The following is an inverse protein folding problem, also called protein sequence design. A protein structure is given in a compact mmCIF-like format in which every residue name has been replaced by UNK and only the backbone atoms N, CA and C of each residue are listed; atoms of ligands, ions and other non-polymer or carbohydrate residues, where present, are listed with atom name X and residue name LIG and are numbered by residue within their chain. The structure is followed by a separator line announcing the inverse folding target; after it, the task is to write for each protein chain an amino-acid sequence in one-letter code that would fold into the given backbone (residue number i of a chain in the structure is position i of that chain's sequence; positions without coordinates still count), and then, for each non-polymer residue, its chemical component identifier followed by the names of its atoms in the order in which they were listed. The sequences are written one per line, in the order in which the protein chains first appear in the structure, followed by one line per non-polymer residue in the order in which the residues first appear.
data_IF_564412837754
#
_entry.id   IF_564412837754
#
_cell.length_a   1.000
_cell.length_b   1.000
_cell.length_c   1.000
_cell.angle_alpha   90.00
_cell.angle_beta   90.00
_cell.angle_gamma   90.00
#
_symmetry.space_group_name_H-M   'P 1'
#
loop_
_entity.id
_entity.type
_entity.pdbx_description
1 polymer ?
#
# COMPACT_ATOMS: atom_id res chain seq x y z
N UNK A 1 -15.12 25.77 40.32
CA UNK A 1 -14.93 24.63 40.20
C UNK A 1 -14.92 24.01 41.64
N UNK A 2 -15.84 22.93 41.99
CA UNK A 2 -15.49 21.87 42.97
C UNK A 2 -14.13 21.74 43.35
N UNK A 3 -13.49 21.49 44.34
CA UNK A 3 -12.14 20.71 44.71
C UNK A 3 -12.46 19.14 44.04
N UNK A 4 -13.42 18.54 43.91
CA UNK A 4 -13.55 17.31 43.18
C UNK A 4 -12.89 17.38 41.90
N UNK A 5 -13.93 18.29 40.98
CA UNK A 5 -13.13 18.84 39.81
C UNK A 5 -11.91 19.12 39.53
N UNK A 6 -11.34 20.25 40.46
CA UNK A 6 -9.45 20.19 40.38
C UNK A 6 -8.98 18.45 40.52
N UNK A 7 -9.20 18.61 41.29
CA UNK A 7 -8.44 16.44 41.80
C UNK A 7 -8.86 15.83 40.30
N UNK A 8 -9.82 15.55 40.23
CA UNK A 8 -10.11 14.59 38.90
C UNK A 8 -9.57 15.29 37.82
N UNK A 9 -9.19 16.35 37.60
CA UNK A 9 -8.36 17.16 36.01
C UNK A 9 -6.78 16.83 36.60
N UNK A 10 -6.38 17.52 38.01
CA UNK A 10 -4.75 17.40 37.91
C UNK A 10 -4.14 15.62 37.99
N UNK A 11 -5.39 14.39 38.29
CA UNK A 11 -5.10 13.01 38.41
C UNK A 11 -4.76 12.80 36.96
N UNK A 12 -5.70 13.12 35.97
CA UNK A 12 -6.00 12.65 34.58
C UNK A 12 -4.51 13.82 34.03
N UNK A 13 -4.47 15.35 34.07
CA UNK A 13 -2.97 15.68 33.95
C UNK A 13 -1.70 14.93 34.31
N UNK A 14 -1.67 14.44 35.55
CA UNK A 14 -0.44 14.13 36.06
C UNK A 14 -0.58 12.69 34.89
N UNK A 15 -1.53 11.96 34.92
CA UNK A 15 -1.60 10.78 33.57
C UNK A 15 -0.70 11.37 32.57
N UNK A 16 -0.95 12.20 31.92
CA UNK A 16 -1.19 12.48 30.52
C UNK A 16 0.49 12.97 30.49
N UNK A 17 1.15 13.24 31.99
CA UNK A 17 2.50 14.24 31.85
C UNK A 17 3.04 12.84 31.83
N UNK A 18 2.81 11.47 32.62
CA UNK A 18 3.96 10.66 32.60
C UNK A 18 3.64 9.88 31.36
N UNK A 19 2.36 9.34 30.62
CA UNK A 19 1.85 9.10 29.60
C UNK A 19 2.87 9.89 28.07
N UNK A 20 3.18 10.98 28.26
CA UNK A 20 3.93 11.60 27.31
C UNK A 20 5.74 11.73 27.61
N UNK A 21 5.97 11.22 28.32
CA UNK A 21 7.34 11.22 29.22
C UNK A 21 7.92 9.87 28.67
N UNK A 22 6.59 8.56 29.10
CA UNK A 22 7.02 7.70 28.03
C UNK A 22 7.20 7.41 27.02
N UNK A 23 6.04 8.24 26.05
CA UNK A 23 6.35 8.45 24.60
C UNK A 23 7.57 8.98 24.49
N UNK A 24 8.50 10.17 24.91
CA UNK A 24 9.50 10.56 24.90
C UNK A 24 10.28 10.34 24.59
N UNK A 25 10.45 8.73 26.21
CA UNK A 25 11.79 7.92 26.25
C UNK A 25 11.74 6.96 24.63
N UNK A 26 10.01 6.33 24.75
CA UNK A 26 10.47 5.24 23.38
C UNK A 26 10.83 6.20 22.05
N UNK A 27 10.64 7.15 21.95
CA UNK A 27 10.97 8.34 20.76
C UNK A 27 12.57 8.25 21.02
N UNK A 28 13.22 8.91 21.65
CA UNK A 28 14.30 8.46 22.01
C UNK A 28 14.96 7.13 21.84
N UNK A 29 14.55 6.26 22.43
CA UNK A 29 14.89 4.82 21.95
C UNK A 29 15.12 4.46 20.33
N UNK A 30 13.79 4.59 19.76
CA UNK A 30 13.37 4.66 18.43
C UNK A 30 14.43 5.61 17.31
N UNK A 31 15.04 6.59 17.76
CA UNK A 31 15.82 7.64 17.23
C UNK A 31 17.12 7.30 17.58
N UNK A 32 17.12 6.57 18.11
CA UNK A 32 18.97 5.92 18.15
C UNK A 32 18.75 4.84 17.72
N UNK A 33 17.99 3.81 17.67
CA UNK A 33 17.37 2.90 16.78
C UNK A 33 17.60 2.93 15.23
N UNK A 34 17.48 4.19 14.80
CA UNK A 34 17.69 4.47 13.38
C UNK A 34 19.20 5.17 12.97
N UNK A 35 19.48 5.61 14.01
CA UNK A 35 20.83 5.99 14.04
C UNK A 35 21.85 4.82 13.68
N UNK A 36 21.43 4.06 14.89
CA UNK A 36 22.27 2.63 14.65
C UNK A 36 21.80 1.86 13.56
N UNK A 37 20.64 1.83 13.06
CA UNK A 37 20.64 0.81 11.74
C UNK A 37 21.38 1.89 11.05
N UNK A 38 21.56 2.97 10.55
CA UNK A 38 21.95 3.82 9.17
C UNK A 38 23.78 3.26 9.55
N UNK A 39 23.96 2.92 10.17
CA UNK A 39 25.58 2.71 10.67
C UNK A 39 25.88 1.61 10.19
N UNK A 40 27.18 1.58 8.88
CA UNK A 40 27.21 0.42 7.75
C UNK A 40 27.53 -0.79 8.50
N UNK A 41 26.70 -2.01 9.09
CA UNK A 41 27.07 -2.97 8.76
C UNK A 41 27.52 -4.33 7.78
N UNK A 42 29.11 -4.50 7.42
CA UNK A 42 29.24 -4.92 6.42
C UNK A 42 29.05 -4.41 4.61
N UNK A 43 29.69 -5.26 3.38
CA UNK A 43 29.36 -4.87 2.30
C UNK A 43 28.35 -5.48 1.21
N UNK A 44 27.80 -7.00 1.65
CA UNK A 44 27.66 -7.90 0.64
C UNK A 44 25.61 -7.53 0.49
N UNK A 45 25.02 -7.63 -0.22
CA UNK A 45 23.97 -7.36 -0.56
C UNK A 45 22.65 -7.45 0.48
N UNK A 46 22.82 -8.92 0.70
CA UNK A 46 22.35 -9.48 2.31
C UNK A 46 22.40 -8.19 3.43
N UNK A 47 23.42 -7.68 3.93
CA UNK A 47 23.83 -6.71 5.14
C UNK A 47 22.59 -5.59 4.34
N UNK A 48 23.02 -5.33 3.27
CA UNK A 48 22.53 -4.11 2.54
C UNK A 48 20.74 -4.45 2.65
N UNK A 49 19.89 -5.56 2.04
CA UNK A 49 19.03 -5.63 2.58
C UNK A 49 18.15 -5.64 4.14
N UNK A 50 19.23 -6.24 4.62
CA UNK A 50 18.83 -6.41 6.37
C UNK A 50 18.78 -4.80 7.15
N UNK A 51 19.78 -4.31 6.66
CA UNK A 51 19.43 -3.03 6.81
C UNK A 51 18.50 -2.00 6.33
N UNK A 52 17.97 -2.32 5.33
CA UNK A 52 17.48 -1.39 4.32
C UNK A 52 15.99 -1.81 5.28
N UNK A 53 15.38 -3.04 5.57
CA UNK A 53 14.49 -3.18 6.54
C UNK A 53 14.87 -3.03 8.13
N UNK A 54 15.41 -2.77 8.44
CA UNK A 54 15.46 -2.43 10.05
C UNK A 54 15.68 -0.92 10.08
N UNK A 55 16.07 -0.35 8.79
CA UNK A 55 16.23 1.55 8.81
C UNK A 55 14.31 1.18 8.68
N UNK A 56 14.07 0.80 7.26
CA UNK A 56 12.30 1.20 7.32
C UNK A 56 11.48 0.94 8.66
N UNK A 57 11.67 -0.26 9.24
CA UNK A 57 10.65 -0.52 10.36
C UNK A 57 11.16 0.77 11.80
N UNK A 58 12.57 0.88 11.95
CA UNK A 58 12.78 1.90 12.95
C UNK A 58 12.30 2.70 12.79
N UNK A 59 12.27 3.66 11.48
CA UNK A 59 11.82 4.89 10.56
C UNK A 59 10.53 5.02 10.88
N UNK A 60 8.87 3.86 10.74
CA UNK A 60 8.13 3.71 10.61
C UNK A 60 7.76 3.95 12.23
N UNK A 61 8.31 3.60 12.96
CA UNK A 61 8.10 3.40 14.55
C UNK A 61 8.42 4.80 14.76
N UNK A 62 9.20 5.29 14.60
CA UNK A 62 9.52 6.84 15.04
C UNK A 62 8.21 7.28 14.51
N UNK A 63 8.07 7.34 13.54
CA UNK A 63 7.50 8.39 12.47
C UNK A 63 5.68 8.29 13.12
N UNK A 64 5.79 6.88 13.68
CA UNK A 64 4.48 6.88 14.53
C UNK A 64 4.14 7.23 15.90
N UNK A 65 5.41 7.33 16.72
CA UNK A 65 5.41 8.03 17.54
C UNK A 65 5.42 9.54 17.61
N UNK A 66 6.08 10.15 16.24
CA UNK A 66 5.86 11.89 16.11
C UNK A 66 4.94 12.24 16.25
N UNK A 67 4.00 11.63 14.95
CA UNK A 67 2.88 12.11 14.32
C UNK A 67 1.67 11.89 15.52
N UNK A 68 1.86 11.77 16.83
CA UNK A 68 0.70 11.58 18.14
C UNK A 68 0.84 12.85 18.79
N UNK A 69 1.64 13.74 18.52
CA UNK A 69 1.63 14.81 19.39
C UNK A 69 0.66 15.23 19.40
N UNK A 70 0.00 16.01 20.74
CA UNK A 70 -0.65 16.34 21.02
C UNK A 70 -2.31 15.95 21.48
N UNK A 71 -2.55 14.65 21.22
CA UNK A 71 -4.02 14.27 22.09
C UNK A 71 -3.43 12.70 21.54
N UNK A 72 -2.77 12.23 22.31
CA UNK A 72 -2.63 10.15 22.20
C UNK A 72 -3.12 10.09 22.79
N UNK A 73 -4.04 10.58 24.65
CA UNK A 73 -5.13 9.87 24.39
C UNK A 73 -6.11 11.13 24.71
N UNK A 74 -7.41 10.56 24.32
CA UNK A 74 -8.81 10.84 24.16
C UNK A 74 -9.91 10.82 24.86
N UNK A 75 -9.73 9.22 25.77
CA UNK A 75 -11.09 8.79 26.82
C UNK A 75 -10.12 7.69 27.78
N UNK A 76 -11.06 7.68 28.75
CA UNK A 76 -10.80 5.76 29.27
C UNK A 76 -12.35 5.51 29.51
N UNK A 77 -12.14 4.34 29.37
CA UNK A 77 -13.11 3.49 30.55
C UNK A 77 -12.84 2.86 32.04
N UNK A 78 -13.97 3.12 32.69
CA UNK A 78 -14.12 2.67 33.75
C UNK A 78 -14.95 1.26 33.76
N UNK A 79 -14.62 0.15 34.29
CA UNK A 79 -15.65 -1.36 34.16
C UNK A 79 -15.67 -1.29 35.51
N UNK A 80 -17.01 -2.11 35.34
CA UNK A 80 -17.75 -2.08 36.69
C UNK A 80 -17.22 -3.02 37.61
N UNK A 81 -16.07 -3.63 37.30
CA UNK A 81 -15.02 -4.64 37.87
C UNK A 81 -13.76 -3.88 38.70
N UNK A 82 -14.01 -2.40 38.59
CA UNK A 82 -12.95 -1.92 39.11
C UNK A 82 -11.22 -1.67 38.35
N UNK A 83 -11.75 -2.07 36.99
CA UNK A 83 -10.33 -1.55 36.46
C UNK A 83 -10.68 -0.41 35.38
N UNK A 84 -9.37 0.41 35.26
CA UNK A 84 -9.70 1.43 34.01
C UNK A 84 -8.49 1.53 32.59
N UNK A 85 -9.10 1.63 32.20
CA UNK A 85 -8.15 1.94 30.73
C UNK A 85 -8.70 2.91 30.38
N UNK A 86 -7.11 4.16 30.08
CA UNK A 86 -7.12 4.79 28.72
C UNK A 86 -6.74 4.58 27.37
N UNK A 87 -7.87 5.34 26.52
CA UNK A 87 -7.71 4.95 25.53
C UNK A 87 -7.09 6.02 24.85
N UNK A 88 -6.56 5.45 23.81
CA UNK A 88 -5.39 6.61 22.74
C UNK A 88 -5.33 5.77 21.20
N UNK A 89 -4.62 6.61 20.92
CA UNK A 89 -4.59 6.72 19.32
C UNK A 89 -3.41 5.30 18.97
N UNK A 90 -2.45 5.13 19.96
CA UNK A 90 -1.44 4.35 19.78
C UNK A 90 -1.31 3.19 20.98
N UNK A 91 -1.41 2.06 21.25
CA UNK A 91 -0.91 1.27 22.30
C UNK A 91 0.44 1.87 23.07
N UNK A 92 0.36 2.20 24.03
CA UNK A 92 1.56 2.33 24.84
C UNK A 92 1.86 1.27 26.03
N UNK A 93 2.84 1.14 26.04
CA UNK A 93 3.32 -0.24 27.43
C UNK A 93 4.30 0.19 28.38
N UNK A 94 4.38 -0.24 29.22
CA UNK A 94 5.36 -0.20 30.94
C UNK A 94 6.58 -0.87 29.96
N UNK A 95 7.59 -0.54 30.75
CA UNK A 95 9.27 -1.23 31.01
C UNK A 95 9.41 -2.40 31.69
N UNK A 96 8.10 -3.19 32.03
CA UNK A 96 8.21 -4.00 32.65
C UNK A 96 7.82 -5.45 32.03
N UNK A 97 8.05 -6.76 33.08
CA UNK A 97 8.63 -8.15 32.29
C UNK A 97 6.96 -8.60 32.25
N UNK A 98 5.68 -8.15 32.58
CA UNK A 98 4.67 -8.11 32.29
C UNK A 98 4.23 -7.48 30.93
N UNK A 99 4.64 -6.11 30.72
CA UNK A 99 4.31 -5.54 29.40
C UNK A 99 3.26 -4.47 29.14
N UNK A 100 3.05 -4.33 30.67
CA UNK A 100 1.81 -3.85 31.44
C UNK A 100 1.41 -2.48 30.11
N UNK A 101 -0.49 -2.44 30.32
CA UNK A 101 -0.99 -1.87 29.02
C UNK A 101 -0.94 -0.38 29.72
N UNK A 102 -0.53 0.67 29.52
CA UNK A 102 -0.54 1.99 30.29
C UNK A 102 -1.71 2.58 29.36
N UNK A 103 -1.36 2.63 28.13
CA UNK A 103 -2.43 2.94 26.97
C UNK A 103 -3.37 2.18 25.89
N UNK A 104 -4.33 2.00 26.24
CA UNK A 104 -5.19 0.95 24.82
C UNK A 104 -5.41 1.74 23.23
N UNK A 105 -4.99 1.01 22.46
CA UNK A 105 -5.20 1.65 21.24
C UNK A 105 -6.86 1.30 20.92
N UNK A 106 -6.87 2.60 20.40
CA UNK A 106 -8.17 2.32 19.33
C UNK A 106 -8.92 1.43 19.13
N UNK A 107 -7.65 0.54 18.50
CA UNK A 107 -8.29 -0.42 17.61
C UNK A 107 -8.16 -1.64 18.44
N UNK A 108 -7.58 -1.81 19.62
CA UNK A 108 -8.08 -3.10 20.54
C UNK A 108 -9.50 -3.28 20.48
N UNK A 109 -9.59 -4.97 20.28
CA UNK A 109 -10.84 -5.00 20.67
C UNK A 109 -11.83 -4.64 22.46
N UNK A 110 -10.46 -4.73 23.00
CA UNK A 110 -10.83 -4.05 24.53
C UNK A 110 -11.23 -2.85 24.61
N UNK A 111 -11.33 -1.74 23.71
CA UNK A 111 -11.50 -0.40 23.69
C UNK A 111 -13.14 -0.13 22.99
N UNK A 112 -13.15 -1.03 22.16
CA UNK A 112 -14.84 -1.19 21.40
C UNK A 112 -15.82 -0.78 22.65
N UNK A 113 -15.64 -1.13 23.53
CA UNK A 113 -17.21 -0.46 24.65
C UNK A 113 -17.08 1.04 24.62
N UNK A 114 -16.22 1.74 24.32
CA UNK A 114 -15.78 3.03 24.25
C UNK A 114 -16.54 3.90 23.19
N UNK A 115 -17.02 3.16 22.14
CA UNK A 115 -17.84 3.86 20.75
C UNK A 115 -19.55 3.07 21.07
N UNK A 116 -19.17 1.36 21.75
CA UNK A 116 -20.49 0.79 21.64
C UNK A 116 -21.40 0.58 22.75
N UNK A 117 -20.93 1.30 23.60
CA UNK A 117 -21.53 1.24 25.29
C UNK A 117 -22.94 2.37 25.33
N UNK A 118 -23.73 1.61 25.55
CA UNK A 118 -24.84 2.92 26.00
C UNK A 118 -25.24 2.79 27.13
N UNK A 119 -26.27 3.86 27.91
CA UNK A 119 -27.07 3.07 28.75
C UNK A 119 -27.46 2.06 29.59
N UNK A 120 -28.36 1.77 28.24
CA UNK A 120 -28.58 0.10 27.99
C UNK A 120 -28.06 -0.83 27.40
N UNK A 121 -27.06 -0.95 26.75
CA UNK A 121 -25.61 -2.10 26.66
C UNK A 121 -24.60 -1.26 26.96
N UNK A 122 -24.12 -1.05 28.26
CA UNK A 122 -23.57 -0.82 29.16
C UNK A 122 -22.13 -1.89 28.86
N UNK A 123 -21.84 -2.54 28.40
CA UNK A 123 -20.73 -3.88 27.62
C UNK A 123 -19.72 -3.82 28.65
N UNK A 124 -20.52 -3.76 30.07
CA UNK A 124 -19.38 -4.00 31.22
C UNK A 124 -19.05 -2.90 32.09
N UNK A 125 -19.09 -1.71 31.27
CA UNK A 125 -18.45 -0.03 32.11
C UNK A 125 -19.58 0.46 32.65
N UNK A 126 -18.75 1.23 33.63
CA UNK A 126 -19.72 1.83 34.51
C UNK A 126 -19.46 3.58 34.16
N UNK A 127 -18.80 3.81 33.91
CA UNK A 127 -18.36 5.19 33.13
C UNK A 127 -17.34 5.18 32.04
N UNK A 128 -17.90 5.87 30.97
CA UNK A 128 -17.40 6.60 29.85
C UNK A 128 -16.41 7.62 30.42
N UNK A 129 -15.44 8.59 30.34
CA UNK A 129 -14.78 9.64 30.27
C UNK A 129 -14.27 10.06 28.60
N UNK A 130 -14.36 11.31 28.21
CA UNK A 130 -13.66 11.95 27.59
C UNK A 130 -13.18 12.77 27.62
N UNK A 131 -11.37 12.88 27.33
CA UNK A 131 -10.46 13.82 27.72
C UNK A 131 -10.22 14.51 26.49
N UNK A 132 -10.18 15.98 26.81
CA UNK A 132 -9.42 16.71 25.88
C UNK A 132 -8.44 17.12 25.74
N UNK A 133 -7.40 17.45 25.21
CA UNK A 133 -6.24 17.86 25.50
C UNK A 133 -5.93 19.15 24.24
N UNK A 134 -5.04 20.05 24.49
CA UNK A 134 -4.49 20.46 23.51
C UNK A 134 -3.19 20.82 23.93
N UNK A 135 -2.22 20.09 23.33
CA UNK A 135 -1.23 19.63 23.28
C UNK A 135 -0.84 18.90 24.28
N UNK A 136 0.16 18.85 25.45
CA UNK A 136 0.30 17.76 26.71
C UNK A 136 -0.12 18.52 28.19
N UNK A 137 -1.41 19.76 27.65
CA UNK A 137 -2.45 19.97 28.63
C UNK A 137 -4.39 19.52 28.41
N UNK A 138 -4.40 18.54 29.74
CA UNK A 138 -5.72 18.71 29.94
C UNK A 138 -6.33 19.74 29.97
N UNK A 139 -7.41 19.97 28.62
CA UNK A 139 -8.43 21.01 28.60
C UNK A 139 -9.77 21.42 29.22
N UNK A 140 -10.23 19.92 29.26
CA UNK A 140 -11.88 19.80 29.21
C UNK A 140 -11.52 17.98 29.86
N UNK A 141 -12.62 17.37 30.82
CA UNK A 141 -13.15 16.21 30.88
C UNK A 141 -14.73 16.20 31.05
N UNK A 142 -15.13 15.00 30.37
CA UNK A 142 -16.41 15.20 29.73
C UNK A 142 -16.72 13.02 30.59
N UNK A 143 -17.43 13.06 31.58
CA UNK A 143 -18.24 11.86 32.10
C UNK A 143 -19.51 11.19 31.22
N UNK A 144 -19.86 10.04 30.91
CA UNK A 144 -20.84 9.55 30.76
C UNK A 144 -20.96 8.65 31.61
N UNK A 145 -22.11 8.62 32.39
CA UNK A 145 -22.74 7.15 33.22
C UNK A 145 -23.35 6.36 32.69
N UNK A 146 -22.83 4.98 32.68
CA UNK A 146 -23.35 3.89 31.53
C UNK A 146 -23.82 2.86 32.96
N UNK A 147 -23.53 2.93 34.19
CA UNK A 147 -24.32 1.87 34.85
C UNK A 147 -25.27 2.80 35.82
N UNK A 148 -26.58 3.01 35.79
CA UNK A 148 -27.54 3.90 36.17
C UNK A 148 -27.85 3.76 37.85
N UNK A 149 -27.11 2.41 38.67
CA UNK A 149 -26.73 2.40 39.80
C UNK A 149 -25.67 2.80 40.78
N UNK A 150 -25.23 3.88 39.30
CA UNK A 150 -23.87 4.47 39.76
C UNK A 150 -24.24 5.97 40.78
N UNK A 151 -23.99 6.29 42.05
CA UNK A 151 -23.93 7.51 42.21
C UNK A 151 -22.96 8.31 42.53
N UNK A 152 -21.79 7.95 42.05
CA UNK A 152 -20.03 8.52 42.12
C UNK A 152 -20.40 10.15 41.17
N UNK A 153 -20.50 10.97 41.71
CA UNK A 153 -20.66 11.98 40.55
C UNK A 153 -19.16 13.01 40.61
N UNK A 154 -18.26 13.11 39.50
CA UNK A 154 -17.09 14.10 39.37
C UNK A 154 -17.60 15.27 38.87
N UNK A 155 -18.21 15.61 38.86
CA UNK A 155 -18.50 17.19 38.37
C UNK A 155 -18.30 17.05 36.39
N UNK A 156 -18.30 16.24 36.07
CA UNK A 156 -18.42 16.35 34.84
C UNK A 156 -18.82 15.53 34.29
N UNK A 157 -20.43 15.25 34.33
CA UNK A 157 -21.41 14.30 33.78
C UNK A 157 -21.95 15.29 32.84
N UNK A 158 -22.07 15.06 31.82
CA UNK A 158 -23.17 15.24 30.67
C UNK A 158 -24.49 14.25 30.78
N UNK A 159 -25.54 15.35 31.32
CA UNK A 159 -27.25 14.67 31.17
C UNK A 159 -27.56 14.44 29.32
N UNK A 160 -27.08 15.35 28.75
CA UNK A 160 -27.36 14.83 27.22
C UNK A 160 -26.65 13.66 26.23
N UNK A 161 -25.11 13.53 27.32
CA UNK A 161 -23.90 12.34 26.24
C UNK A 161 -23.54 12.79 24.78
N UNK A 162 -24.02 14.64 24.84
CA UNK A 162 -23.71 14.98 23.44
C UNK A 162 -22.81 15.93 23.10
N UNK A 163 -21.96 16.37 23.96
CA UNK A 163 -21.81 17.70 24.26
C UNK A 163 -20.19 17.53 23.45
N UNK A 164 -19.43 16.02 23.69
CA UNK A 164 -18.20 15.90 23.12
C UNK A 164 -18.71 15.60 21.20
N UNK A 165 -19.17 15.26 20.90
CA UNK A 165 -20.07 15.51 19.18
C UNK A 165 -19.99 16.71 19.10
N UNK A 166 -21.00 17.52 19.81
CA UNK A 166 -21.22 19.16 19.31
C UNK A 166 -20.11 19.70 19.74
N UNK A 167 -18.96 19.53 20.67
CA UNK A 167 -17.70 20.16 20.27
C UNK A 167 -16.90 20.08 18.81
N UNK A 168 -16.67 18.97 18.94
CA UNK A 168 -16.50 18.95 17.40
C UNK A 168 -17.39 19.24 16.60
N UNK A 169 -18.42 19.30 16.17
CA UNK A 169 -19.04 19.73 15.07
C UNK A 169 -18.74 21.42 15.46
N UNK A 170 -18.44 22.06 15.95
CA UNK A 170 -18.59 23.54 16.47
C UNK A 170 -16.88 23.93 16.19
N UNK A 171 -15.99 23.00 16.03
CA UNK A 171 -14.65 23.49 15.66
C UNK A 171 -14.32 23.58 14.71
N UNK A 172 -13.09 24.98 14.97
CA UNK A 172 -13.31 25.62 13.69
C UNK A 172 -12.96 24.46 12.44
N UNK A 173 -12.77 24.85 11.20
CA UNK A 173 -12.42 23.27 10.00
C UNK A 173 -10.99 24.20 9.74
N UNK A 174 -9.64 23.84 9.97
CA UNK A 174 -8.22 23.94 9.68
C UNK A 174 -7.43 23.95 8.49
N UNK A 175 -8.73 23.77 7.69
CA UNK A 175 -8.21 23.66 6.06
C UNK A 175 -7.47 21.91 5.88
N UNK A 176 -7.39 21.32 6.68
CA UNK A 176 -7.01 20.04 6.80
C UNK A 176 -8.27 19.02 7.60
N UNK A 177 -7.90 17.90 7.43
CA UNK A 177 -9.36 16.51 8.02
C UNK A 177 -8.83 16.61 9.36
N UNK A 178 -9.25 16.73 10.16
CA UNK A 178 -9.26 16.29 11.61
C UNK A 178 -9.33 14.86 11.74
N UNK A 179 -8.61 14.27 12.68
CA UNK A 179 -8.73 13.30 13.27
C UNK A 179 -10.38 12.85 13.83
N UNK A 180 -11.07 11.92 13.99
CA UNK A 180 -12.43 11.78 14.24
C UNK A 180 -12.26 10.56 15.46
N UNK A 181 -10.97 10.17 15.78
CA UNK A 181 -10.86 8.87 16.78
C UNK A 181 -12.37 9.44 18.03
N UNK A 182 -11.95 10.25 18.26
CA UNK A 182 -12.85 10.36 20.10
C UNK A 182 -14.43 10.24 19.52
N UNK A 183 -14.83 10.88 18.58
CA UNK A 183 -16.21 11.34 17.95
C UNK A 183 -17.11 9.92 17.07
N UNK A 184 -15.93 9.01 17.10
CA UNK A 184 -16.38 7.94 15.94
C UNK A 184 -18.31 7.57 16.47
N UNK A 185 -18.99 7.47 16.06
CA UNK A 185 -20.10 6.51 16.31
C UNK A 185 -20.48 5.78 16.08
N UNK A 186 -21.51 4.78 16.37
CA UNK A 186 -21.51 3.35 16.89
C UNK A 186 -21.65 2.44 15.30
N UNK A 187 -22.58 3.12 14.52
CA UNK A 187 -22.70 3.36 12.65
C UNK A 187 -21.36 3.41 11.87
N UNK A 188 -20.91 4.38 12.25
CA UNK A 188 -19.08 4.06 11.86
C UNK A 188 -18.56 3.44 11.82
N UNK A 189 -18.35 2.71 13.50
CA UNK A 189 -17.22 1.73 14.03
C UNK A 189 -17.97 0.45 13.07
N UNK A 190 -18.92 0.45 12.88
CA UNK A 190 -19.87 -0.83 11.94
C UNK A 190 -18.93 -0.73 10.70
N UNK A 191 -18.88 -0.03 10.15
CA UNK A 191 -18.32 0.37 9.24
C UNK A 191 -16.77 0.26 9.09
N UNK A 192 -15.65 0.74 10.22
CA UNK A 192 -14.97 0.67 10.29
C UNK A 192 -14.29 -0.85 10.82
N UNK A 193 -15.15 -1.40 11.63
CA UNK A 193 -14.94 -2.75 11.74
C UNK A 193 -15.28 -3.90 10.78
N UNK A 194 -16.16 -3.65 9.70
CA UNK A 194 -16.86 -4.34 8.70
C UNK A 194 -15.66 -5.27 8.40
N UNK A 195 -15.67 -6.93 7.83
CA UNK A 195 -15.31 -7.96 7.30
C UNK A 195 -13.90 -7.32 5.83
N UNK A 196 -12.57 -7.83 6.73
CA UNK A 196 -11.90 -6.97 5.59
C UNK A 196 -11.90 -7.99 3.91
N UNK A 197 -13.07 -8.72 3.48
CA UNK A 197 -12.80 -9.91 2.59
C UNK A 197 -14.18 -9.45 2.12
N UNK A 198 -14.46 -8.87 0.65
CA UNK A 198 -15.21 -8.57 -0.47
C UNK A 198 -15.53 -6.94 -0.65
N UNK A 199 -16.49 -6.59 -1.18
CA UNK A 199 -16.46 -4.94 -1.44
C UNK A 199 -17.37 -4.67 -0.65
N UNK A 200 -17.06 -3.03 -0.07
CA UNK A 200 -18.24 -2.32 0.42
C UNK A 200 -18.16 -1.13 -0.03
N UNK A 201 -19.74 -1.09 -0.04
CA UNK A 201 -19.86 0.10 -0.17
C UNK A 201 -20.36 0.76 0.52
N UNK A 202 -19.93 2.29 1.12
CA UNK A 202 -20.14 3.45 1.85
C UNK A 202 -20.97 4.36 1.17
N UNK A 203 -22.20 4.50 1.01
CA UNK A 203 -23.38 5.32 0.50
C UNK A 203 -23.80 6.43 2.00
N UNK A 204 -23.95 7.46 1.34
CA UNK A 204 -23.87 8.45 2.42
C UNK A 204 -24.26 9.75 2.06
N UNK A 205 -25.16 11.00 3.01
CA UNK A 205 -25.10 12.39 2.45
C UNK A 205 -23.81 13.05 2.36
N UNK A 206 -23.74 14.36 1.95
CA UNK A 206 -22.77 15.37 2.34
C UNK A 206 -22.30 15.48 3.91
N UNK A 207 -21.32 15.45 3.90
CA UNK A 207 -20.87 16.16 5.51
C UNK A 207 -21.01 14.62 6.52
N UNK A 208 -21.37 13.77 6.31
CA UNK A 208 -21.45 12.13 6.84
C UNK A 208 -20.15 11.88 7.45
N UNK A 209 -19.11 12.15 7.19
CA UNK A 209 -18.07 11.76 7.67
C UNK A 209 -17.04 10.62 6.60
N UNK A 210 -17.96 10.31 6.12
CA UNK A 210 -17.55 8.85 4.82
C UNK A 210 -16.08 8.97 4.53
N UNK A 211 -15.50 9.87 4.16
CA UNK A 211 -14.11 10.14 4.04
C UNK A 211 -13.11 9.33 5.42
N UNK A 212 -13.35 10.14 6.36
CA UNK A 212 -12.94 9.85 7.01
C UNK A 212 -12.89 8.44 8.32
N UNK A 213 -14.22 8.15 7.89
CA UNK A 213 -15.03 6.97 8.56
C UNK A 213 -13.22 5.66 7.19
N UNK A 214 -13.82 5.78 6.25
CA UNK A 214 -13.19 4.93 4.98
C UNK A 214 -11.30 5.21 5.65
N UNK A 215 -10.65 6.18 6.11
CA UNK A 215 -9.41 6.27 6.31
C UNK A 215 -9.20 5.37 7.40
N UNK A 216 -10.30 5.71 8.54
CA UNK A 216 -10.28 5.27 9.58
C UNK A 216 -10.26 3.77 10.07
N UNK A 217 -10.91 3.11 8.71
CA UNK A 217 -11.32 1.69 8.29
C UNK A 217 -9.73 1.14 7.79
N UNK A 218 -9.04 1.37 7.11
CA UNK A 218 -8.26 1.34 6.42
C UNK A 218 -7.00 1.52 7.76
N UNK A 219 -7.32 2.42 8.49
CA UNK A 219 -6.09 2.05 10.03
C UNK A 219 -6.62 0.91 10.67
N UNK A 220 -7.80 0.93 10.64
CA UNK A 220 -8.10 -0.74 11.63
C UNK A 220 -7.83 -1.87 10.79
N UNK A 221 -8.23 -1.77 9.57
CA UNK A 221 -7.65 -3.13 9.02
C UNK A 221 -6.01 -3.55 9.05
N UNK A 222 -5.39 -2.25 8.64
CA UNK A 222 -3.76 -2.52 8.79
C UNK A 222 -3.71 -2.78 10.46
N UNK A 223 -4.14 -2.70 11.56
CA UNK A 223 -3.68 -3.06 12.74
C UNK A 223 -4.61 -4.86 12.97
N UNK A 224 -5.63 -5.02 13.01
CA UNK A 224 -5.97 -6.20 12.93
C UNK A 224 -5.15 -7.31 11.92
N UNK A 225 -4.81 -7.02 10.88
CA UNK A 225 -4.49 -7.99 9.87
C UNK A 225 -3.55 -7.47 9.15
N UNK A 226 -2.17 -6.37 10.28
CA UNK A 226 -0.88 -6.61 10.03
C UNK A 226 0.17 -7.65 9.38
N UNK A 227 -0.03 -8.84 10.06
CA UNK A 227 0.37 -9.92 8.95
C UNK A 227 0.50 -9.76 7.73
N UNK A 228 -0.90 -9.93 7.06
CA UNK A 228 -1.25 -10.33 5.73
C UNK A 228 -0.72 -8.73 4.95
N UNK A 229 -1.41 -8.09 5.78
CA UNK A 229 -1.02 -6.46 4.99
C UNK A 229 0.49 -5.82 5.13
N UNK A 230 1.29 -6.67 5.83
CA UNK A 230 2.35 -6.40 6.09
C UNK A 230 3.77 -6.48 4.65
N UNK A 231 2.85 -7.44 4.18
CA UNK A 231 3.32 -7.60 2.99
C UNK A 231 2.37 -7.35 1.83
N UNK A 232 1.59 -6.20 1.73
CA UNK A 232 0.35 -6.06 0.99
C UNK A 232 0.05 -4.06 1.33
N UNK A 233 0.30 -3.30 0.63
CA UNK A 233 0.15 -1.78 0.64
C UNK A 233 -1.10 -1.78 0.35
N UNK A 234 -1.79 -0.86 1.64
CA UNK A 234 -3.16 -0.32 1.13
C UNK A 234 -2.93 0.95 -0.06
N UNK A 235 -4.37 0.87 -1.00
CA UNK A 235 -3.93 1.79 -1.92
C UNK A 235 -5.45 2.83 -1.98
N UNK A 236 -5.18 4.06 -1.79
CA UNK A 236 -5.97 4.83 -1.45
C UNK A 236 -5.84 6.15 -2.77
N UNK A 237 -7.02 5.78 -3.77
CA UNK A 237 -7.14 6.30 -4.91
C UNK A 237 -8.19 7.61 -4.85
N UNK A 238 -7.19 8.96 -4.71
CA UNK A 238 -8.05 10.11 -4.43
C UNK A 238 -8.58 11.07 -6.09
N UNK A 239 -9.42 11.89 -5.98
CA UNK A 239 -10.12 12.79 -7.52
C UNK A 239 -8.87 13.57 -8.00
N UNK A 240 -7.91 14.13 -6.82
CA UNK A 240 -7.10 15.16 -7.19
C UNK A 240 -5.49 14.86 -5.97
N UNK A 241 -4.37 15.80 -6.70
CA UNK A 241 -3.32 15.83 -5.52
C UNK A 241 -3.82 16.36 -4.47
N UNK A 242 -4.74 18.02 -3.95
CA UNK A 242 -5.11 18.62 -3.07
C UNK A 242 -5.82 17.91 -2.18
N UNK A 243 -6.73 16.91 -2.73
CA UNK A 243 -7.17 16.13 -2.04
C UNK A 243 -6.80 15.22 -1.23
N UNK A 244 -6.00 14.35 -1.39
CA UNK A 244 -4.96 13.40 -1.22
C UNK A 244 -3.86 14.20 -0.06
N UNK A 245 -3.30 15.38 -0.46
CA UNK A 245 -2.37 16.30 0.55
C UNK A 245 -3.62 16.60 1.62
N UNK A 246 -4.80 16.89 1.00
CA UNK A 246 -6.17 17.27 2.69
C UNK A 246 -5.86 16.09 3.44
N UNK A 247 -5.65 14.20 3.42
CA UNK A 247 -5.97 13.25 3.94
C UNK A 247 -4.81 12.49 4.36
N UNK A 248 -3.56 12.98 4.16
CA UNK A 248 -2.50 12.49 4.18
C UNK A 248 -1.98 12.32 5.37
N UNK A 249 -2.45 13.49 6.43
CA UNK A 249 -1.61 13.62 7.66
C UNK A 249 -2.66 12.96 9.09
N UNK A 250 -4.06 12.27 8.29
CA UNK A 250 -4.87 11.46 8.92
C UNK A 250 -4.21 10.16 9.56
N UNK A 251 -3.82 9.20 8.75
CA UNK A 251 -2.79 7.95 8.65
C UNK A 251 -2.02 8.28 9.33
N UNK A 252 -1.06 9.08 9.57
CA UNK A 252 0.16 8.97 10.06
C UNK A 252 0.02 9.48 11.42
N UNK A 253 -1.30 10.34 11.71
CA UNK A 253 -1.60 10.42 13.10
C UNK A 253 -1.88 9.36 13.68
N UNK A 254 -2.54 7.99 13.10
CA UNK A 254 -3.14 7.10 13.73
C UNK A 254 -1.73 5.74 13.56
N UNK A 255 -0.55 6.40 13.49
CA UNK A 255 0.50 5.70 13.48
C UNK A 255 0.79 4.40 12.39
N UNK A 256 0.30 4.91 11.23
CA UNK A 256 0.29 3.81 10.32
C UNK A 256 0.95 4.54 8.99
N UNK A 257 1.92 3.68 8.91
CA UNK A 257 2.54 4.39 7.24
C UNK A 257 2.61 3.16 5.92
N UNK A 258 1.59 2.15 6.34
CA UNK A 258 1.31 1.49 5.39
C UNK A 258 0.66 1.70 4.04
N UNK A 259 0.69 2.87 3.84
CA UNK A 259 -0.73 3.68 2.54
C UNK A 259 0.24 4.08 1.42
N UNK A 260 -0.31 3.59 -0.20
CA UNK A 260 -0.40 4.44 -0.79
C UNK A 260 -0.96 5.08 -1.74
N UNK A 261 -0.38 6.72 -1.42
CA UNK A 261 -1.73 7.55 -2.05
C UNK A 261 -1.46 7.63 -4.06
N UNK A 262 -2.40 7.67 -4.34
CA UNK A 262 -2.02 8.16 -6.01
C UNK A 262 -3.88 8.55 -6.44
N UNK A 263 -3.33 9.39 -7.37
CA UNK A 263 -4.73 9.78 -8.22
C UNK A 263 -4.75 8.71 -9.35
N UNK A 264 -5.70 8.82 -10.30
CA UNK A 264 -5.99 8.52 -11.25
C UNK A 264 -5.34 8.54 -12.34
N UNK A 265 -4.77 9.34 -12.34
CA UNK A 265 -3.37 10.09 -13.48
C UNK A 265 -2.38 9.45 -13.30
N UNK A 266 -1.84 8.63 -11.76
CA UNK A 266 -0.89 8.44 -11.53
C UNK A 266 -0.73 6.37 -11.66
N UNK A 267 -2.07 6.11 -11.90
CA UNK A 267 -1.91 4.43 -11.16
C UNK A 267 -1.45 3.63 -11.99
N UNK A 268 -0.76 3.91 -13.61
CA UNK A 268 0.44 3.16 -14.01
C UNK A 268 1.69 3.93 -13.46
N UNK A 269 2.78 2.74 -12.99
CA UNK A 269 4.17 3.52 -12.76
C UNK A 269 4.82 4.04 -13.97
N UNK A 270 5.46 5.15 -13.96
CA UNK A 270 5.84 5.80 -14.33
C UNK A 270 5.07 6.13 -15.35
N UNK A 271 3.94 6.61 -15.73
CA UNK A 271 3.34 7.62 -16.18
C UNK A 271 2.31 8.39 -14.99
N UNK A 272 2.52 9.72 -15.97
CA UNK A 272 1.85 10.96 -14.86
C UNK A 272 0.67 11.19 -16.10
N UNK A 273 -0.71 11.49 -16.33
CA UNK A 273 -1.42 11.98 -17.40
C UNK A 273 -1.38 13.78 -16.67
N UNK A 274 -1.06 14.39 -18.13
CA UNK A 274 -1.35 15.62 -18.48
C UNK A 274 -2.42 16.24 -19.26
N UNK A 275 -3.11 15.61 -19.56
CA UNK A 275 -3.86 15.77 -20.50
C UNK A 275 -4.93 15.53 -19.71
N UNK A 276 -6.14 16.29 -20.19
CA UNK A 276 -7.69 16.21 -19.32
C UNK A 276 -9.04 15.81 -20.58
N UNK A 277 -9.20 14.80 -20.58
CA UNK A 277 -10.60 14.46 -21.25
C UNK A 277 -11.60 15.16 -21.45
N UNK A 278 -12.22 15.36 -22.40
CA UNK A 278 -13.75 15.91 -22.10
C UNK A 278 -14.67 14.92 -21.73
N UNK A 279 -16.14 15.37 -20.87
CA UNK A 279 -16.79 14.78 -20.21
C UNK A 279 -17.14 13.26 -21.83
N UNK A 280 -17.34 13.39 -22.42
CA UNK A 280 -17.48 12.65 -23.84
C UNK A 280 -16.33 11.62 -23.61
N UNK A 281 -15.62 12.46 -24.11
CA UNK A 281 -14.04 11.17 -24.16
C UNK A 281 -13.90 10.24 -23.03
N UNK A 282 -14.18 10.76 -21.66
CA UNK A 282 -14.00 9.96 -20.46
C UNK A 282 -14.84 8.89 -20.36
N UNK A 283 -15.97 8.88 -20.99
CA UNK A 283 -17.29 8.20 -20.75
C UNK A 283 -17.13 7.29 -22.04
N UNK A 284 -16.44 7.45 -22.90
CA UNK A 284 -16.09 6.52 -23.86
C UNK A 284 -14.67 5.54 -23.78
N UNK A 285 -14.08 6.10 -23.05
CA UNK A 285 -12.53 5.42 -22.83
C UNK A 285 -12.67 4.76 -21.52
N UNK A 286 -13.70 5.30 -20.53
CA UNK A 286 -13.83 4.60 -19.18
C UNK A 286 -14.94 3.18 -19.61
N UNK A 287 -16.16 3.10 -20.42
CA UNK A 287 -16.46 2.02 -20.23
C UNK A 287 -15.82 0.92 -21.13
N UNK A 288 -16.62 -0.18 -20.99
CA UNK A 288 -16.34 -1.72 -21.39
C UNK A 288 -15.76 -1.59 -23.22
N UNK A 289 -16.39 -1.15 -23.77
CA UNK A 289 -15.66 -1.02 -25.34
C UNK A 289 -14.31 -0.73 -25.27
N UNK A 290 -14.13 -0.23 -24.54
CA UNK A 290 -12.58 0.56 -24.61
C UNK A 290 -11.68 -0.72 -24.77
N UNK A 291 -11.86 -1.74 -24.04
CA UNK A 291 -10.49 -2.70 -23.88
C UNK A 291 -10.66 -3.43 -25.35
N UNK A 292 -11.85 -3.75 -25.91
CA UNK A 292 -12.04 -4.52 -26.90
C UNK A 292 -11.44 -3.34 -28.06
N UNK A 293 -11.46 -2.06 -28.33
CA UNK A 293 -10.48 -1.28 -28.92
C UNK A 293 -9.07 -0.89 -28.88
N UNK A 294 -8.54 -1.39 -27.63
CA UNK A 294 -7.15 -1.71 -27.78
C UNK A 294 -6.88 -2.93 -28.22
N UNK A 295 -7.43 -3.66 -28.09
CA UNK A 295 -7.70 -5.12 -28.29
C UNK A 295 -6.66 -4.78 -29.87
N UNK A 296 -8.39 -4.41 -30.80
CA UNK A 296 -8.40 -4.33 -31.77
C UNK A 296 -6.77 -3.06 -32.78
N UNK A 297 -6.60 -2.03 -31.56
CA UNK A 297 -5.47 -1.16 -32.23
C UNK A 297 -4.00 -2.05 -32.15
N UNK A 298 -4.09 -3.24 -30.85
CA UNK A 298 -2.35 -3.83 -30.58
C UNK A 298 -2.73 -4.84 -32.15
N UNK A 299 -4.01 -5.01 -32.35
CA UNK A 299 -3.74 -6.02 -33.58
C UNK A 299 -3.57 -5.62 -34.42
N UNK A 300 -4.04 -4.35 -34.89
CA UNK A 300 -3.16 -3.46 -36.59
C UNK A 300 -1.93 -3.25 -36.22
N UNK A 301 -1.02 -3.38 -35.39
CA UNK A 301 0.49 -3.02 -35.21
C UNK A 301 0.41 -4.17 -35.82
N UNK A 302 0.23 -5.23 -35.99
CA UNK A 302 0.23 -6.86 -36.31
C UNK A 302 0.71 -7.10 -37.99
N UNK A 303 1.21 -5.82 -38.75
CA UNK A 303 0.65 -6.00 -40.11
C UNK A 303 1.81 -6.63 -40.84
N UNK A 304 1.34 -7.06 -42.01
CA UNK A 304 2.03 -8.29 -42.67
C UNK A 304 2.24 -7.57 -44.13
N UNK A 305 3.56 -8.15 -45.00
CA UNK A 305 3.79 -7.59 -46.34
C UNK A 305 2.37 -7.26 -47.00
N UNK A 306 2.12 -7.07 -47.90
CA UNK A 306 0.89 -6.88 -49.04
C UNK A 306 0.90 -7.79 -49.88
N UNK A 307 -0.28 -8.74 -50.29
CA UNK A 307 -0.03 -10.02 -51.32
C UNK A 307 0.47 -9.88 -52.61
N UNK A 308 1.43 -10.30 -53.18
CA UNK A 308 2.05 -10.23 -54.13
C UNK A 308 3.47 -8.96 -54.18
N UNK A 309 3.19 -8.16 -52.79
CA UNK A 309 4.41 -7.36 -52.66
C UNK A 309 5.48 -7.57 -51.38
N UNK A 310 6.16 -8.96 -52.19
CA UNK A 310 7.39 -9.25 -50.57
C UNK A 310 8.47 -8.87 -50.24
N UNK A 311 8.34 -8.54 -48.99
CA UNK A 311 9.49 -8.17 -48.58
C UNK A 311 10.87 -9.12 -48.45
N UNK A 312 11.78 -8.42 -49.76
CA UNK A 312 13.36 -8.68 -50.26
C UNK A 312 14.49 -8.10 -48.81
N UNK A 313 15.45 -9.77 -48.48
CA UNK A 313 15.96 -9.55 -47.44
C UNK A 313 17.80 -9.93 -48.07
N UNK A 314 18.16 -9.01 -48.34
CA UNK A 314 19.67 -8.98 -49.58
C UNK A 314 20.01 -10.10 -48.44
N UNK A 315 20.99 -10.82 -48.67
CA UNK A 315 22.07 -12.44 -47.59
C UNK A 315 22.98 -12.45 -48.77
N UNK A 316 24.55 -12.63 -48.45
CA UNK A 316 25.63 -12.26 -48.56
C UNK A 316 26.11 -13.67 -49.14
N UNK A 317 25.85 -14.59 -48.70
CA UNK A 317 26.37 -15.53 -48.88
C UNK A 317 25.34 -16.82 -49.46
N UNK A 318 23.76 -16.49 -50.13
CA UNK A 318 23.02 -16.98 -50.79
C UNK A 318 21.81 -16.60 -51.69
N UNK A 319 21.84 -15.58 -52.18
CA UNK A 319 21.17 -14.40 -52.94
C UNK A 319 19.88 -13.81 -52.08
N UNK A 320 19.36 -13.37 -52.52
CA UNK A 320 17.81 -12.25 -51.57
C UNK A 320 16.84 -13.44 -51.22
N UNK A 321 16.65 -13.20 -49.60
CA UNK A 321 15.74 -13.61 -49.30
C UNK A 321 14.14 -13.39 -49.39
N UNK A 322 12.86 -13.69 -48.53
CA UNK A 322 11.91 -13.18 -49.52
C UNK A 322 10.86 -13.84 -48.35
N UNK A 323 10.28 -12.91 -47.44
CA UNK A 323 9.44 -12.57 -46.56
C UNK A 323 7.98 -12.46 -47.65
N UNK A 324 7.39 -13.40 -47.45
CA UNK A 324 6.19 -12.78 -48.28
C UNK A 324 4.96 -12.94 -47.06
N UNK A 325 3.63 -12.85 -47.96
CA UNK A 325 2.59 -12.94 -46.95
C UNK A 325 2.08 -13.99 -46.56
N UNK A 326 2.78 -15.20 -47.07
CA UNK A 326 1.89 -16.54 -46.14
C UNK A 326 3.14 -17.22 -45.12
N UNK A 327 3.90 -17.01 -45.07
CA UNK A 327 5.31 -16.78 -44.25
C UNK A 327 5.16 -15.67 -42.73
N UNK A 328 4.61 -14.60 -43.35
CA UNK A 328 4.26 -13.71 -42.50
C UNK A 328 2.94 -13.97 -41.65
N UNK A 329 1.90 -14.22 -42.43
CA UNK A 329 0.84 -15.06 -41.97
C UNK A 329 0.65 -16.07 -40.74
N UNK A 330 1.21 -16.84 -41.43
CA UNK A 330 1.58 -17.88 -40.68
C UNK A 330 2.26 -17.93 -39.31
N UNK A 331 3.34 -17.09 -39.32
CA UNK A 331 4.46 -16.53 -37.90
C UNK A 331 3.50 -15.88 -37.32
N UNK A 332 2.62 -15.36 -37.52
CA UNK A 332 1.49 -14.21 -36.95
C UNK A 332 -0.05 -15.31 -36.42
N UNK A 333 0.09 -16.28 -37.06
CA UNK A 333 -1.06 -16.68 -36.62
C UNK A 333 -0.53 -18.10 -35.49
N UNK A 334 0.83 -18.64 -35.49
CA UNK A 334 1.24 -19.36 -34.36
C UNK A 334 1.83 -17.78 -33.17
N UNK A 335 1.98 -16.57 -33.16
CA UNK A 335 2.06 -16.26 -32.23
C UNK A 335 0.99 -16.24 -31.05
N UNK A 336 0.36 -15.86 -31.92
CA UNK A 336 -1.13 -15.50 -31.60
C UNK A 336 -1.69 -17.18 -30.77
N UNK A 337 -1.56 -18.07 -31.58
CA UNK A 337 -2.12 -19.50 -30.70
C UNK A 337 -1.80 -19.47 -29.23
N UNK A 338 -0.01 -18.99 -29.15
CA UNK A 338 0.12 -18.77 -27.87
C UNK A 338 -0.92 -18.05 -26.87
N UNK A 339 -1.62 -17.16 -27.12
CA UNK A 339 -2.03 -16.12 -26.17
C UNK A 339 -1.65 -15.56 -25.68
N UNK A 340 -0.38 -15.30 -25.85
CA UNK A 340 0.88 -14.32 -24.80
C UNK A 340 0.19 -12.86 -24.93
N UNK A 341 0.43 -11.98 -24.05
CA UNK A 341 0.29 -10.55 -24.74
C UNK A 341 1.04 -10.50 -25.56
N UNK A 342 1.08 -9.02 -26.46
CA UNK A 342 1.63 -8.70 -27.99
C UNK A 342 3.42 -8.96 -27.76
N UNK A 343 3.74 -8.09 -27.02
CA UNK A 343 5.49 -8.29 -26.86
C UNK A 343 5.94 -9.52 -26.23
N UNK A 344 5.36 -10.29 -25.62
CA UNK A 344 5.64 -11.39 -24.56
C UNK A 344 5.78 -12.49 -26.25
N UNK A 345 4.77 -12.48 -27.27
CA UNK A 345 4.28 -13.52 -28.07
C UNK A 345 5.48 -12.93 -29.63
N UNK A 346 6.25 -11.73 -29.36
CA UNK A 346 7.03 -11.41 -30.37
C UNK A 346 8.16 -12.73 -30.96
N UNK A 347 8.70 -13.56 -30.07
CA UNK A 347 9.90 -14.06 -30.04
C UNK A 347 8.93 -14.97 -30.87
N UNK A 348 8.08 -16.06 -30.86
CA UNK A 348 7.38 -16.56 -31.41
C UNK A 348 7.33 -16.58 -32.68
N UNK A 349 7.21 -15.18 -33.05
CA UNK A 349 6.96 -14.84 -34.32
C UNK A 349 8.20 -14.64 -35.51
N UNK A 350 8.82 -14.28 -34.32
CA UNK A 350 10.71 -13.90 -34.87
C UNK A 350 11.09 -15.60 -35.19
N UNK A 351 10.54 -16.17 -34.41
CA UNK A 351 11.22 -17.38 -34.55
C UNK A 351 10.73 -18.25 -35.98
N UNK A 352 9.53 -18.52 -35.60
CA UNK A 352 8.98 -18.98 -37.45
C UNK A 352 9.13 -18.34 -38.75
N UNK A 353 9.62 -16.90 -38.48
CA UNK A 353 10.17 -16.26 -39.81
C UNK A 353 11.37 -16.55 -40.18
N UNK A 354 12.16 -16.48 -39.01
CA UNK A 354 13.81 -17.02 -38.98
C UNK A 354 13.83 -18.35 -39.60
N UNK A 355 12.87 -19.13 -39.15
CA UNK A 355 13.00 -20.18 -39.77
C UNK A 355 12.76 -20.97 -40.81
N UNK A 356 11.71 -20.22 -41.43
CA UNK A 356 11.01 -20.12 -42.61
C UNK A 356 12.42 -19.59 -43.93
N UNK A 357 12.80 -18.35 -43.36
CA UNK A 357 14.42 -17.91 -44.26
C UNK A 357 15.31 -19.04 -44.27
N UNK A 358 15.12 -19.30 -43.25
CA UNK A 358 16.79 -20.67 -42.75
C UNK A 358 16.16 -21.33 -43.60
N UNK A 359 14.99 -21.81 -43.86
CA UNK A 359 14.67 -23.47 -45.13
C UNK A 359 15.08 -22.45 -46.37
N UNK A 360 14.70 -21.14 -46.63
CA UNK A 360 15.16 -20.69 -48.34
C UNK A 360 16.77 -20.78 -48.32
N UNK A 361 17.16 -20.25 -47.35
CA UNK A 361 18.56 -20.63 -47.53
C UNK A 361 19.78 -21.91 -47.60
N UNK A 362 18.91 -22.53 -46.83
CA UNK A 362 18.97 -23.78 -46.93
C UNK A 362 18.93 -24.77 -47.96
N UNK A 363 17.64 -24.63 -49.04
CA UNK A 363 17.28 -24.75 -49.97
C UNK A 363 18.59 -24.76 -51.23
N UNK A 364 18.73 -23.18 -51.51
CA UNK A 364 19.85 -22.25 -51.86
C UNK A 364 21.17 -23.18 -51.97
N UNK A 365 21.47 -23.30 -50.84
CA UNK A 365 23.00 -23.57 -50.77
C UNK A 365 23.08 -24.69 -50.83
N UNK A 366 22.49 -25.47 -50.04
CA UNK A 366 22.33 -26.95 -50.71
C UNK A 366 21.82 -27.42 -51.81
N UNK A 367 21.48 -26.92 -52.75
CA UNK A 367 21.01 -27.04 -54.01
C UNK A 367 22.13 -27.84 -55.33
N UNK A 368 22.03 -28.83 -55.61
CA UNK A 368 23.22 -29.51 -56.72
C UNK A 368 23.02 -28.62 -57.89
N UNK A 369 24.27 -28.29 -58.15
CA UNK A 369 24.49 -27.66 -59.50
C UNK A 369 24.11 -28.33 -60.37
N UNK A 370 24.03 -29.84 -60.48
CA UNK A 370 23.73 -30.86 -61.37
C UNK A 370 22.97 -31.40 -61.54
N UNK A 371 21.44 -30.90 -60.55
CA UNK A 371 20.55 -32.10 -60.46
C UNK A 371 20.24 -32.75 -59.50
N UNK A 372 21.16 -33.41 -58.92
CA UNK A 372 20.97 -34.06 -57.55
C UNK A 372 20.54 -33.87 -56.56
N UNK A 373 20.16 -34.72 -55.26
CA UNK A 373 19.63 -34.51 -54.36
C UNK A 373 20.53 -33.36 -53.44
N UNK A 374 19.93 -32.41 -52.33
CA UNK A 374 19.97 -31.61 -51.37
C UNK A 374 21.38 -32.20 -51.00
N UNK A 375 22.69 -31.25 -50.64
CA UNK A 375 23.74 -31.59 -49.76
C UNK A 375 23.97 -31.27 -48.47
N UNK A 376 22.56 -30.82 -47.94
CA UNK A 376 22.56 -30.53 -46.73
C UNK A 376 21.44 -31.61 -46.26
N UNK A 377 21.64 -32.11 -45.05
CA UNK A 377 21.28 -33.59 -44.45
C UNK A 377 19.94 -33.03 -43.65
N UNK A 378 19.46 -34.08 -43.12
CA UNK A 378 18.17 -33.57 -42.13
C UNK A 378 18.89 -32.54 -40.24
N UNK A 379 19.86 -33.14 -40.27
CA UNK A 379 20.70 -32.79 -38.94
C UNK A 379 21.03 -31.45 -39.18
N UNK A 380 21.39 -31.11 -40.34
CA UNK A 380 21.86 -29.55 -41.29
C UNK A 380 20.32 -28.40 -40.81
N UNK A 381 19.61 -29.08 -41.01
CA UNK A 381 17.77 -28.36 -41.02
C UNK A 381 17.45 -27.76 -39.95
N UNK A 382 18.08 -28.51 -38.61
CA UNK A 382 17.29 -28.04 -37.14
C UNK A 382 17.55 -26.73 -37.15
N UNK A 383 16.36 -25.95 -36.20
CA UNK A 383 16.33 -24.58 -36.08
C UNK A 383 17.36 -23.97 -35.00
N UNK A 384 18.12 -22.75 -35.51
CA UNK A 384 18.89 -22.68 -35.15
C UNK A 384 18.69 -22.07 -33.25
N UNK A 385 19.54 -22.70 -32.52
CA UNK A 385 19.35 -22.92 -31.31
C UNK A 385 19.76 -21.54 -30.63
N UNK A 386 18.58 -20.90 -29.52
CA UNK A 386 19.93 -19.47 -28.59
C UNK A 386 20.42 -20.05 -27.92
N UNK A 387 21.62 -19.10 -27.97
CA UNK A 387 22.96 -18.97 -26.91
C UNK A 387 24.21 -19.87 -27.15
N UNK A 388 24.85 -19.10 -27.58
CA UNK A 388 26.47 -18.24 -27.15
C UNK A 388 26.81 -17.41 -27.82
N UNK A 389 26.74 -16.43 -27.12
CA UNK A 389 27.78 -15.20 -27.08
C UNK A 389 27.19 -14.84 -25.66
N UNK A 390 28.66 -15.11 -24.74
CA UNK A 390 28.93 -13.95 -24.22
C UNK A 390 30.51 -14.71 -23.58
N UNK A 391 31.62 -14.44 -23.68
CA UNK A 391 33.16 -15.09 -22.80
C UNK A 391 34.13 -15.57 -23.82
N UNK A 392 34.10 -14.48 -24.98
CA UNK A 392 35.91 -13.90 -25.34
C UNK A 392 35.85 -12.45 -25.01
N UNK A 393 36.67 -12.42 -24.20
CA UNK A 393 37.35 -10.49 -24.05
C UNK A 393 37.90 -10.84 -22.39
N UNK A 394 39.29 -11.66 -22.25
CA UNK A 394 39.95 -11.43 -20.84
C UNK A 394 40.97 -12.35 -20.49
N UNK A 395 42.42 -11.60 -20.58
CA UNK A 395 43.52 -12.26 -20.16
C UNK A 395 43.97 -13.56 -21.09
N UNK A 396 45.24 -13.49 -22.16
CA UNK A 396 46.25 -13.84 -21.62
C UNK A 396 47.61 -13.35 -21.39
N UNK A 397 47.77 -13.72 -19.88
CA UNK A 397 49.41 -12.99 -19.85
C UNK A 397 49.51 -14.14 -18.93
N UNK A 398 50.84 -14.56 -19.42
CA UNK A 398 51.40 -15.99 -18.73
C UNK A 398 52.66 -15.38 -17.96
N UNK A 399 52.84 -16.07 -17.14
CA UNK A 399 53.71 -16.10 -15.97
C UNK A 399 54.67 -17.16 -14.72
N UNK A 400 55.08 -18.09 -15.43
CA UNK A 400 55.27 -19.35 -13.89
C UNK A 400 55.74 -18.07 -13.05
N UNK A 401 55.52 -19.58 -12.13
CA UNK A 401 56.90 -20.25 -10.78
C UNK A 401 56.13 -20.47 -9.51
N UNK A 402 56.07 -22.22 -10.07
CA UNK A 402 56.86 -22.90 -9.25
C UNK A 402 56.78 -23.03 -7.45
N UNK A 403 56.13 -24.42 -6.66
CA UNK A 403 56.23 -25.09 -6.27
C UNK A 403 56.30 -24.87 -4.76
N UNK A 404 56.05 -25.53 -4.20
CA UNK A 404 55.81 -25.97 -2.52
C UNK A 404 55.59 -25.83 -1.55
N UNK A 405 54.77 -26.54 -0.24
CA UNK A 405 54.25 -27.35 0.52
C UNK A 405 52.92 -26.79 0.94
#
# INVERSE_FOLDING_TARGET
MSNRESDELREEQEFIDRLHARVDTLRGVAADGVEHALTPVGTGQQAQLERDILVAERSGLLAALDAVDGSLCFGRIDRSDGLAHHIGRIGIREDDADHTPVLIDWRAPVARPFYLATGHTPMGLRRRRHIATEGRRVTELHDEILDLGDDDRTGFEDPNGDAVLLAALNSARTGRMGDIVRTIQAEQDGIIRAPHRGVLVVEGGPGTGKTAVALHRAAFLLYEHRELLAKRAVLIVGPNPAFLRYIAEVLPSLGETGVLLATQAELFPGVHATGTDTPRAAAVKGGEPMAEALALAVRDRQRLPEPGAAMVIPHEDGGDLVLDWEIAYEARQAARDTRLPHNLARPHFVFRVIDALTAQLVERIGADPYGGPNFLGPDDRGPARPGRRAEQGGARGRGRAVAAA
#
